data_IF_869055639570
#
_entry.id   IF_869055639570
#
_cell.length_a   1.000
_cell.length_b   1.000
_cell.length_c   1.000
_cell.angle_alpha   90.00
_cell.angle_beta   90.00
_cell.angle_gamma   90.00
#
_symmetry.space_group_name_H-M   'P 1'
#
loop_
_entity.id
_entity.type
_entity.pdbx_description
1 polymer ?
#
# COMPACT_ATOMS: atom_id res chain seq x y z
N UNK A 1 46.92 30.92 -7.46
CA UNK A 1 48.35 31.58 -8.80
C UNK A 1 48.56 30.21 -9.64
N UNK A 2 48.10 29.02 -9.10
CA UNK A 2 48.19 27.97 -10.65
C UNK A 2 47.50 27.72 -11.38
N UNK A 3 46.27 28.88 -11.47
CA UNK A 3 45.23 28.82 -12.12
C UNK A 3 45.15 30.70 -12.66
N UNK A 4 46.02 31.50 -12.81
CA UNK A 4 46.20 32.57 -13.86
C UNK A 4 46.39 33.12 -14.98
N UNK A 5 46.06 33.31 -15.73
CA UNK A 5 45.08 33.79 -15.57
C UNK A 5 43.35 33.10 -15.70
N UNK A 6 42.53 33.39 -14.70
CA UNK A 6 41.37 32.33 -14.99
C UNK A 6 40.29 32.30 -16.47
N UNK A 7 40.39 33.12 -16.67
CA UNK A 7 39.95 33.14 -18.18
C UNK A 7 40.67 32.06 -18.91
N UNK A 8 41.78 31.96 -19.48
CA UNK A 8 42.39 31.35 -20.52
C UNK A 8 42.25 29.93 -19.63
N UNK A 9 42.12 29.67 -18.55
CA UNK A 9 41.81 27.76 -18.20
C UNK A 9 40.33 28.15 -18.76
N UNK A 10 39.53 28.60 -18.58
CA UNK A 10 37.80 28.56 -18.78
C UNK A 10 37.78 28.31 -20.25
N UNK A 11 38.53 29.09 -21.35
CA UNK A 11 38.40 28.87 -22.40
C UNK A 11 38.99 27.83 -22.98
N UNK A 12 39.53 27.21 -22.70
CA UNK A 12 40.50 25.65 -22.94
C UNK A 12 40.23 24.87 -22.71
N UNK A 13 38.79 25.03 -21.08
CA UNK A 13 37.63 24.22 -20.76
C UNK A 13 37.05 23.77 -21.59
N UNK A 14 36.39 24.81 -21.81
CA UNK A 14 35.21 24.89 -23.17
C UNK A 14 35.70 24.75 -24.52
N UNK A 15 36.83 24.71 -24.90
CA UNK A 15 37.24 24.13 -26.43
C UNK A 15 37.56 22.89 -26.21
N UNK A 16 38.13 22.38 -25.17
CA UNK A 16 38.32 21.22 -25.28
C UNK A 16 36.71 20.37 -24.80
N UNK A 17 35.84 20.69 -24.09
CA UNK A 17 34.46 19.76 -24.10
C UNK A 17 33.17 20.94 -24.88
N UNK A 18 33.30 20.33 -26.27
CA UNK A 18 32.56 21.03 -26.85
C UNK A 18 31.22 20.43 -27.11
N UNK A 19 30.87 18.97 -26.14
CA UNK A 19 30.04 18.71 -26.50
C UNK A 19 29.32 17.82 -24.96
N UNK A 20 28.13 18.12 -24.46
CA UNK A 20 28.19 17.29 -23.52
C UNK A 20 28.13 16.58 -22.96
N UNK A 21 28.33 15.86 -21.54
CA UNK A 21 28.60 14.47 -21.34
C UNK A 21 27.89 13.83 -20.19
N UNK A 22 28.01 13.21 -19.29
CA UNK A 22 27.20 12.50 -18.33
C UNK A 22 27.15 12.91 -16.96
N UNK A 23 28.56 13.76 -17.18
CA UNK A 23 28.80 14.13 -15.49
C UNK A 23 28.50 15.54 -15.34
N UNK A 24 28.97 16.01 -13.91
CA UNK A 24 28.63 17.37 -13.46
C UNK A 24 29.97 18.08 -14.05
N UNK A 25 29.79 19.36 -14.14
CA UNK A 25 30.79 20.38 -14.76
C UNK A 25 31.64 20.47 -14.06
N UNK A 26 31.84 20.83 -12.41
CA UNK A 26 32.45 20.43 -11.30
C UNK A 26 33.64 19.67 -11.65
N UNK A 27 33.31 18.40 -11.99
CA UNK A 27 33.93 17.11 -11.98
C UNK A 27 34.72 16.82 -12.65
N UNK A 28 34.06 17.61 -14.26
CA UNK A 28 34.83 17.48 -15.32
C UNK A 28 35.97 18.60 -15.46
N UNK A 29 36.02 20.05 -14.28
CA UNK A 29 37.00 20.99 -14.72
C UNK A 29 38.27 20.51 -13.91
N UNK A 30 37.78 19.82 -12.33
CA UNK A 30 38.59 19.53 -11.32
C UNK A 30 39.81 18.41 -12.33
N UNK A 31 38.92 17.58 -13.20
CA UNK A 31 39.91 16.75 -14.16
C UNK A 31 41.01 17.26 -14.98
N UNK A 32 40.03 18.25 -15.57
CA UNK A 32 40.52 18.88 -16.80
C UNK A 32 41.71 20.46 -16.17
N UNK A 33 41.51 20.85 -15.42
CA UNK A 33 42.98 21.58 -14.22
C UNK A 33 43.78 20.58 -14.38
N UNK A 34 43.93 19.70 -13.28
CA UNK A 34 44.25 18.29 -12.84
C UNK A 34 45.60 17.95 -14.09
N UNK A 35 44.89 17.72 -15.35
CA UNK A 35 45.52 17.02 -16.27
C UNK A 35 46.43 18.27 -17.12
N UNK A 36 45.80 19.82 -16.56
CA UNK A 36 46.57 20.78 -17.40
C UNK A 36 48.11 21.29 -16.44
N UNK A 37 47.61 21.31 -14.93
CA UNK A 37 48.52 21.12 -14.00
C UNK A 37 49.43 21.02 -13.22
N UNK A 38 49.09 19.67 -13.27
CA UNK A 38 49.04 18.86 -12.17
C UNK A 38 48.82 18.79 -10.46
N UNK A 39 47.90 19.48 -10.55
CA UNK A 39 47.74 20.62 -9.06
C UNK A 39 45.76 19.72 -9.03
N UNK A 40 46.26 19.14 -7.74
CA UNK A 40 44.75 17.85 -7.52
C UNK A 40 44.03 19.73 -7.02
N UNK A 41 42.79 19.04 -7.91
CA UNK A 41 41.42 19.74 -7.39
C UNK A 41 39.79 18.50 -7.09
N UNK A 42 39.38 19.17 -6.00
CA UNK A 42 38.31 18.71 -5.56
C UNK A 42 37.48 18.95 -6.00
N UNK A 43 36.34 18.37 -7.35
CA UNK A 43 34.34 18.81 -7.48
C UNK A 43 34.20 19.03 -6.41
N UNK A 44 33.70 19.12 -5.17
CA UNK A 44 33.44 19.76 -3.86
C UNK A 44 34.25 21.30 -3.29
N UNK A 45 35.49 21.44 -3.94
CA UNK A 45 35.49 22.50 -3.69
C UNK A 45 35.20 23.49 -4.72
N UNK A 46 34.29 23.60 -5.48
CA UNK A 46 34.02 24.57 -6.24
C UNK A 46 32.63 24.90 -5.80
N UNK A 47 31.92 25.97 -4.82
CA UNK A 47 30.97 26.59 -4.50
C UNK A 47 30.23 27.36 -6.00
N UNK A 48 29.73 26.78 -6.05
CA UNK A 48 28.47 26.82 -7.09
C UNK A 48 27.56 28.03 -6.62
N UNK A 49 27.04 27.93 -5.03
CA UNK A 49 25.90 28.90 -4.56
C UNK A 49 26.15 30.18 -4.39
N UNK A 50 27.84 30.44 -4.46
CA UNK A 50 28.80 31.76 -4.39
C UNK A 50 28.23 32.67 -5.54
N UNK A 51 28.08 31.89 -6.76
CA UNK A 51 27.89 32.09 -7.90
C UNK A 51 26.75 33.26 -7.86
N UNK A 52 27.29 34.75 -8.37
CA UNK A 52 25.58 35.72 -8.88
C UNK A 52 24.86 34.93 -9.99
N UNK A 53 23.50 35.35 -9.64
CA UNK A 53 22.60 34.55 -10.33
C UNK A 53 22.15 34.30 -11.62
N UNK A 54 23.30 35.96 -12.79
CA UNK A 54 23.20 35.58 -14.28
C UNK A 54 24.59 34.96 -14.39
N UNK A 55 25.52 34.18 -13.64
CA UNK A 55 26.34 33.09 -14.14
C UNK A 55 25.87 32.28 -13.54
N UNK A 56 24.88 31.78 -13.24
CA UNK A 56 24.35 30.43 -13.01
C UNK A 56 23.40 30.16 -14.40
N UNK A 57 23.99 29.26 -14.49
CA UNK A 57 22.81 28.02 -15.90
C UNK A 57 21.20 28.18 -15.24
N UNK A 58 20.89 28.91 -16.66
CA UNK A 58 19.53 29.33 -17.41
C UNK A 58 18.78 27.80 -17.96
N UNK A 59 17.64 27.26 -17.40
CA UNK A 59 17.33 25.95 -17.72
C UNK A 59 15.85 26.81 -18.67
N UNK A 60 16.42 26.09 -19.87
CA UNK A 60 14.83 26.40 -20.74
C UNK A 60 14.37 25.10 -20.81
N UNK A 61 12.78 24.58 -20.65
CA UNK A 61 12.25 23.92 -21.15
C UNK A 61 11.22 24.22 -22.48
N UNK A 62 11.77 22.62 -23.29
CA UNK A 62 11.36 22.89 -24.74
C UNK A 62 10.09 22.20 -24.93
N UNK A 63 9.37 22.47 -25.98
CA UNK A 63 8.16 21.64 -26.44
C UNK A 63 8.76 21.02 -27.91
N UNK A 64 8.43 19.77 -27.34
CA UNK A 64 8.92 18.22 -27.88
C UNK A 64 8.21 18.52 -28.98
N UNK A 65 7.07 18.36 -29.62
CA UNK A 65 6.27 18.71 -30.49
C UNK A 65 6.70 19.93 -31.36
N UNK A 66 7.15 20.58 -31.24
CA UNK A 66 7.35 21.57 -31.94
C UNK A 66 9.21 21.69 -32.31
N UNK A 67 9.98 20.81 -31.80
CA UNK A 67 11.43 20.82 -31.67
C UNK A 67 11.83 19.39 -32.84
N UNK A 68 11.53 19.13 -33.29
CA UNK A 68 11.49 17.70 -34.21
C UNK A 68 12.45 17.93 -34.97
N UNK A 69 13.74 17.65 -35.35
CA UNK A 69 14.40 18.46 -36.15
C UNK A 69 15.09 20.15 -36.36
N UNK A 70 14.46 20.55 -35.43
CA UNK A 70 15.26 21.99 -34.94
C UNK A 70 16.29 22.18 -34.13
N UNK A 71 17.62 22.93 -34.20
CA UNK A 71 17.94 23.23 -33.20
C UNK A 71 17.54 23.61 -32.08
N UNK A 72 18.13 23.69 -30.80
CA UNK A 72 18.19 24.33 -29.75
C UNK A 72 17.72 25.54 -29.38
N UNK A 73 17.71 26.36 -30.86
CA UNK A 73 17.87 27.72 -31.19
C UNK A 73 16.00 28.31 -31.21
N UNK A 74 15.75 27.22 -32.02
CA UNK A 74 14.79 27.55 -32.83
C UNK A 74 12.96 26.69 -32.22
N UNK A 75 13.51 26.04 -31.06
CA UNK A 75 11.96 25.11 -30.35
C UNK A 75 11.63 26.02 -29.52
N UNK A 76 10.47 25.88 -29.51
CA UNK A 76 9.73 26.81 -28.34
C UNK A 76 9.91 26.49 -27.31
N UNK A 77 10.04 27.52 -26.56
CA UNK A 77 10.16 27.43 -24.90
C UNK A 77 8.86 27.67 -24.14
N UNK A 78 8.92 27.09 -23.37
CA UNK A 78 7.48 26.48 -22.71
C UNK A 78 7.88 27.30 -21.08
N UNK A 79 9.00 27.20 -20.41
CA UNK A 79 9.47 27.86 -19.61
C UNK A 79 10.86 28.09 -19.37
N UNK A 80 11.66 29.15 -18.64
CA UNK A 80 12.92 29.68 -18.48
C UNK A 80 12.82 29.74 -16.59
N UNK A 81 13.71 29.20 -16.20
CA UNK A 81 14.24 29.21 -14.35
C UNK A 81 15.80 29.00 -14.64
N UNK A 82 16.24 29.10 -13.19
CA UNK A 82 17.18 29.07 -12.92
C UNK A 82 17.09 27.62 -11.97
N UNK A 83 16.22 27.29 -11.47
CA UNK A 83 15.65 26.38 -10.32
C UNK A 83 15.07 25.26 -11.00
N UNK A 84 15.71 24.14 -10.99
CA UNK A 84 15.14 23.02 -11.48
C UNK A 84 13.96 22.32 -10.71
N UNK A 85 13.72 22.60 -9.31
CA UNK A 85 13.14 22.16 -8.18
C UNK A 85 11.81 23.35 -8.75
N UNK A 86 11.67 24.06 -9.23
CA UNK A 86 10.36 24.99 -9.32
C UNK A 86 9.90 24.24 -10.82
N UNK A 87 10.86 24.33 -11.88
CA UNK A 87 10.35 23.86 -13.24
C UNK A 87 10.32 21.94 -12.80
N UNK A 88 10.42 21.47 -11.52
CA UNK A 88 9.89 20.17 -11.69
C UNK A 88 7.95 19.96 -10.98
N UNK A 89 8.07 20.98 -10.10
CA UNK A 89 6.57 21.50 -9.46
C UNK A 89 6.04 21.87 -10.59
N UNK A 90 6.15 22.50 -11.44
CA UNK A 90 5.13 23.64 -12.66
C UNK A 90 4.66 21.96 -13.24
N UNK A 91 5.83 21.89 -14.31
CA UNK A 91 5.87 20.75 -15.70
C UNK A 91 5.73 19.37 -15.03
N UNK A 92 6.52 18.78 -14.50
CA UNK A 92 6.83 17.50 -13.58
C UNK A 92 5.94 16.52 -14.25
N UNK A 93 4.50 16.48 -13.50
CA UNK A 93 3.05 15.79 -13.98
C UNK A 93 3.04 15.74 -15.43
N UNK A 94 3.22 16.81 -16.12
CA UNK A 94 3.13 16.85 -17.88
C UNK A 94 4.09 16.14 -18.44
N UNK A 95 5.14 16.30 -17.64
CA UNK A 95 6.28 15.58 -18.64
C UNK A 95 6.52 14.10 -18.24
N UNK A 96 6.03 13.64 -17.34
CA UNK A 96 5.81 12.33 -16.99
C UNK A 96 4.71 11.83 -17.84
N UNK A 97 3.44 12.53 -17.69
CA UNK A 97 2.55 11.82 -18.33
C UNK A 97 2.88 11.75 -20.20
N UNK A 98 3.24 12.73 -20.50
CA UNK A 98 3.92 12.83 -22.20
C UNK A 98 5.60 11.65 -22.38
N UNK A 99 6.17 11.15 -21.51
CA UNK A 99 7.08 10.52 -21.31
C UNK A 99 6.46 9.51 -21.56
N UNK A 100 5.03 8.57 -20.65
CA UNK A 100 4.46 7.49 -20.74
C UNK A 100 3.80 7.74 -21.60
N UNK A 101 3.69 8.41 -22.44
CA UNK A 101 2.68 8.16 -23.16
C UNK A 101 3.44 7.75 -24.79
N UNK A 102 4.83 8.24 -24.83
CA UNK A 102 5.85 8.05 -25.52
C UNK A 102 6.67 6.89 -25.55
N UNK A 103 6.89 6.19 -24.56
CA UNK A 103 7.21 4.83 -24.27
C UNK A 103 6.21 3.63 -24.19
N UNK A 104 5.00 4.13 -23.92
CA UNK A 104 3.65 3.01 -24.29
C UNK A 104 3.43 2.67 -25.84
N UNK A 105 3.98 3.26 -26.62
CA UNK A 105 3.90 3.37 -27.59
C UNK A 105 4.08 2.22 -28.49
N UNK A 106 3.28 1.50 -28.71
CA UNK A 106 3.61 -0.32 -29.06
C UNK A 106 3.36 -1.51 -28.06
N UNK A 107 3.02 -0.93 -26.89
CA UNK A 107 3.07 -1.55 -25.67
C UNK A 107 1.88 -1.42 -24.96
N UNK A 108 1.45 -0.45 -24.79
CA UNK A 108 0.25 -0.33 -23.98
C UNK A 108 -1.43 -0.60 -24.95
N UNK A 109 -2.23 -1.57 -23.50
CA UNK A 109 -3.28 -2.36 -24.53
C UNK A 109 -4.44 -2.19 -23.67
N UNK A 110 -5.01 -2.09 -23.21
CA UNK A 110 -7.00 -2.08 -22.57
C UNK A 110 -7.70 -2.79 -22.84
N UNK A 111 -8.68 -3.26 -21.94
CA UNK A 111 -9.51 -4.08 -21.83
C UNK A 111 -9.13 -5.59 -21.59
N UNK A 112 -7.62 -5.52 -21.58
CA UNK A 112 -7.32 -7.27 -21.47
C UNK A 112 -7.93 -8.35 -20.26
N UNK A 113 -8.96 -9.63 -20.57
CA UNK A 113 -9.27 -10.16 -19.63
C UNK A 113 -8.62 -11.66 -19.85
N UNK A 114 -7.44 -11.15 -20.72
CA UNK A 114 -6.08 -12.72 -20.41
C UNK A 114 -4.43 -11.64 -20.37
N UNK A 115 -3.68 -12.42 -19.89
CA UNK A 115 -2.61 -12.11 -19.40
C UNK A 115 -2.06 -11.60 -20.88
N UNK A 116 -0.94 -10.53 -21.17
CA UNK A 116 -0.60 -10.65 -22.62
C UNK A 116 0.07 -11.32 -23.06
N UNK A 117 0.12 -11.50 -24.62
CA UNK A 117 0.70 -12.64 -25.61
C UNK A 117 2.61 -12.66 -25.02
N UNK A 118 2.95 -11.22 -25.08
CA UNK A 118 4.13 -11.18 -24.85
C UNK A 118 4.36 -10.51 -23.40
N UNK A 119 5.98 -10.99 -23.05
CA UNK A 119 6.03 -10.65 -21.96
C UNK A 119 6.51 -8.97 -21.69
N UNK A 120 6.48 -8.81 -20.59
CA UNK A 120 6.04 -7.19 -20.12
C UNK A 120 7.16 -7.06 -19.68
N UNK A 121 8.64 -6.32 -20.28
CA UNK A 121 9.85 -6.05 -19.66
C UNK A 121 9.65 -5.11 -18.68
N UNK A 122 10.64 -4.99 -17.72
CA UNK A 122 11.29 -3.98 -16.49
C UNK A 122 10.92 -3.36 -16.76
N UNK A 123 11.62 -2.31 -17.80
CA UNK A 123 11.99 -1.60 -17.88
C UNK A 123 11.41 -1.77 -19.70
N UNK A 124 11.35 0.03 -20.39
CA UNK A 124 11.41 0.19 -21.73
C UNK A 124 12.16 1.89 -21.87
N UNK A 125 13.21 1.67 -22.82
CA UNK A 125 13.08 3.20 -23.12
C UNK A 125 12.74 4.14 -23.32
N UNK A 126 12.36 5.12 -22.69
CA UNK A 126 11.04 6.37 -22.92
C UNK A 126 12.51 7.36 -23.74
N UNK A 127 11.50 8.58 -23.99
CA UNK A 127 12.11 9.86 -24.58
C UNK A 127 13.29 10.47 -23.43
N UNK A 128 14.33 10.33 -24.64
CA UNK A 128 15.63 10.52 -24.48
C UNK A 128 16.68 9.65 -23.69
N UNK A 129 15.69 8.55 -23.46
CA UNK A 129 16.88 7.09 -23.21
C UNK A 129 17.04 6.90 -21.68
N UNK A 130 15.51 7.79 -21.04
CA UNK A 130 15.21 7.90 -19.23
C UNK A 130 14.60 6.18 -19.46
N UNK A 131 14.31 5.43 -18.56
CA UNK A 131 13.55 4.04 -18.33
C UNK A 131 12.12 4.37 -17.88
N UNK A 132 11.22 4.04 -18.12
CA UNK A 132 9.75 3.19 -18.29
C UNK A 132 9.80 2.17 -17.73
N UNK A 133 8.12 1.72 -16.88
CA UNK A 133 8.21 0.98 -16.45
C UNK A 133 6.55 0.42 -16.69
N UNK A 134 6.45 -0.52 -17.81
CA UNK A 134 5.35 -1.03 -17.68
C UNK A 134 4.95 -1.93 -16.35
N UNK A 135 3.39 -1.60 -16.77
CA UNK A 135 2.95 -2.34 -14.95
C UNK A 135 0.91 -2.83 -15.79
N UNK A 136 0.71 -3.72 -15.43
CA UNK A 136 -0.74 -3.73 -15.45
C UNK A 136 -1.67 -3.49 -14.63
N UNK A 137 -2.77 -2.75 -14.81
CA UNK A 137 -3.81 -1.77 -13.75
C UNK A 137 -4.71 -2.40 -13.71
N UNK A 138 -5.45 -2.27 -12.82
CA UNK A 138 -6.77 -2.64 -12.69
C UNK A 138 -7.89 -1.65 -13.04
N UNK A 139 -8.91 -1.90 -13.80
CA UNK A 139 -9.76 -1.41 -14.13
C UNK A 139 -11.15 -1.73 -13.58
N UNK A 140 -11.24 -2.57 -12.62
CA UNK A 140 -12.48 -3.00 -12.53
C UNK A 140 -12.86 -4.51 -12.97
N UNK A 141 -13.48 -4.49 -14.24
CA UNK A 141 -13.83 -5.52 -15.04
C UNK A 141 -12.65 -6.06 -15.86
N UNK A 142 -11.52 -5.36 -16.65
CA UNK A 142 -10.42 -5.52 -16.90
C UNK A 142 -9.02 -4.94 -16.59
N UNK A 143 -8.38 -5.01 -17.19
CA UNK A 143 -6.93 -4.92 -17.11
C UNK A 143 -6.54 -3.75 -18.37
N UNK A 144 -5.62 -2.71 -17.63
CA UNK A 144 -4.83 -2.32 -18.81
C UNK A 144 -3.55 -2.18 -18.59
N UNK A 145 -2.33 -2.52 -19.57
CA UNK A 145 -1.01 -2.61 -19.82
C UNK A 145 -0.64 -1.12 -20.16
N UNK A 146 -0.25 -0.21 -18.76
CA UNK A 146 0.12 0.87 -18.93
C UNK A 146 1.87 0.87 -18.89
N UNK A 147 2.15 2.42 -18.83
CA UNK A 147 3.87 2.37 -18.95
C UNK A 147 3.97 3.49 -17.91
N UNK A 148 4.69 3.77 -16.66
CA UNK A 148 5.02 4.84 -16.00
C UNK A 148 6.09 5.28 -15.86
N UNK A 149 6.63 6.76 -15.49
CA UNK A 149 7.92 7.41 -15.72
C UNK A 149 8.52 6.83 -14.12
N UNK A 150 7.74 6.67 -13.11
CA UNK A 150 8.13 5.85 -11.74
C UNK A 150 8.21 4.72 -11.17
N UNK A 151 8.74 3.75 -11.04
CA UNK A 151 9.86 2.16 -10.99
C UNK A 151 8.40 1.97 -9.99
N UNK A 152 8.59 2.93 -8.53
CA UNK A 152 7.86 2.52 -7.66
C UNK A 152 6.03 2.66 -7.75
N UNK A 153 5.70 3.42 -8.68
CA UNK A 153 4.15 3.36 -9.11
C UNK A 153 3.60 2.14 -10.07
N UNK A 154 4.63 1.78 -10.89
CA UNK A 154 4.60 0.51 -12.14
C UNK A 154 4.59 -0.53 -10.60
N UNK A 155 5.27 -0.77 -9.68
CA UNK A 155 5.31 -1.81 -8.63
C UNK A 155 4.31 -1.65 -7.90
N UNK A 156 4.07 -0.66 -7.37
CA UNK A 156 2.55 -0.86 -6.65
C UNK A 156 1.02 -0.56 -7.45
N UNK A 157 1.15 -0.66 -8.69
CA UNK A 157 -0.14 -1.15 -9.77
C UNK A 157 0.05 -2.32 -9.96
N UNK A 158 1.18 -2.80 -10.98
CA UNK A 158 1.39 -3.90 -11.44
C UNK A 158 0.51 -5.30 -10.80
N UNK A 159 0.85 -5.62 -9.13
CA UNK A 159 0.50 -6.93 -8.47
C UNK A 159 -0.94 -7.11 -8.92
N UNK A 160 -1.45 -5.14 -8.76
CA UNK A 160 -3.26 -5.10 -8.78
C UNK A 160 -3.91 -5.67 -10.03
N UNK A 161 -3.15 -5.15 -11.29
CA UNK A 161 -3.69 -6.11 -12.42
C UNK A 161 -3.18 -7.70 -12.84
N UNK A 162 -2.35 -7.99 -12.20
CA UNK A 162 -2.11 -9.18 -12.01
C UNK A 162 -3.35 -9.96 -11.38
N UNK A 163 -3.45 -9.43 -10.36
CA UNK A 163 -4.96 -10.18 -9.11
C UNK A 163 -5.61 -9.91 -9.30
N UNK A 164 -6.64 -9.19 -10.67
CA UNK A 164 -7.57 -8.67 -11.50
C UNK A 164 -7.72 -9.80 -12.22
N UNK A 165 -6.59 -10.01 -13.37
CA UNK A 165 -6.35 -11.04 -14.36
C UNK A 165 -6.76 -12.66 -13.69
N UNK A 166 -5.88 -12.84 -12.65
CA UNK A 166 -6.05 -13.94 -12.02
C UNK A 166 -7.94 -14.39 -11.61
N UNK A 167 -7.86 -13.56 -11.20
CA UNK A 167 -9.63 -13.44 -10.77
C UNK A 167 -10.51 -13.69 -11.70
N UNK A 168 -10.40 -12.63 -13.00
CA UNK A 168 -11.04 -13.17 -13.99
C UNK A 168 -10.78 -14.83 -14.67
N UNK A 169 -9.34 -15.16 -14.82
CA UNK A 169 -9.45 -16.54 -15.60
C UNK A 169 -9.69 -17.51 -14.12
N UNK A 170 -10.03 -17.43 -13.01
CA UNK A 170 -10.25 -18.20 -11.85
C UNK A 170 -12.24 -18.18 -11.37
N UNK A 171 -12.60 -17.27 -12.49
CA UNK A 171 -13.96 -16.93 -11.89
C UNK A 171 -14.67 -18.56 -11.71
N UNK A 172 -15.08 -19.13 -12.70
CA UNK A 172 -15.66 -20.61 -12.41
C UNK A 172 -14.74 -21.65 -11.11
N UNK A 173 -13.68 -21.33 -11.23
CA UNK A 173 -13.37 -22.06 -9.86
C UNK A 173 -13.50 -21.48 -8.75
N UNK A 174 -13.86 -20.04 -8.45
CA UNK A 174 -14.41 -19.25 -7.07
C UNK A 174 -15.62 -19.79 -6.83
N UNK A 175 -16.76 -19.75 -8.47
CA UNK A 175 -17.94 -19.93 -8.43
C UNK A 175 -18.51 -21.44 -8.36
N UNK A 176 -17.55 -22.50 -8.47
CA UNK A 176 -17.19 -23.80 -7.65
C UNK A 176 -17.11 -24.17 -6.53
N UNK A 177 -16.27 -23.37 -5.80
CA UNK A 177 -16.09 -23.29 -4.53
C UNK A 177 -16.15 -23.17 -3.61
N UNK A 178 -17.46 -21.37 -4.11
CA UNK A 178 -18.85 -21.03 -3.27
C UNK A 178 -19.69 -21.87 -3.48
N UNK A 179 -19.80 -22.89 -4.62
CA UNK A 179 -21.21 -23.74 -4.51
C UNK A 179 -20.89 -25.04 -3.50
N UNK A 180 -19.70 -25.68 -3.68
CA UNK A 180 -19.28 -26.50 -2.68
C UNK A 180 -18.68 -26.64 -1.44
N UNK A 181 -18.94 -25.13 -0.30
CA UNK A 181 -18.60 -25.05 0.79
C UNK A 181 -19.69 -25.46 1.95
N UNK A 182 -19.85 -26.32 2.49
CA UNK A 182 -20.82 -27.53 3.05
C UNK A 182 -20.85 -25.76 4.68
N UNK A 183 -21.84 -24.98 3.95
CA UNK A 183 -22.21 -24.31 5.32
C UNK A 183 -23.26 -24.58 6.32
N UNK A 184 -23.00 -24.98 7.71
CA UNK A 184 -24.29 -25.00 8.24
C UNK A 184 -25.40 -23.88 8.46
N UNK A 185 -26.37 -24.16 8.96
CA UNK A 185 -27.49 -23.40 8.81
C UNK A 185 -27.19 -22.30 10.08
N UNK A 186 -26.94 -22.85 11.46
CA UNK A 186 -26.74 -22.25 12.57
C UNK A 186 -25.39 -21.06 12.08
N UNK A 187 -24.55 -21.40 11.96
CA UNK A 187 -23.26 -20.26 10.94
C UNK A 187 -23.78 -19.66 9.98
N UNK A 188 -24.57 -19.37 9.14
CA UNK A 188 -25.18 -19.28 8.31
C UNK A 188 -25.85 -17.63 9.09
N UNK A 189 -27.06 -17.84 9.75
CA UNK A 189 -27.43 -16.87 10.67
C UNK A 189 -26.76 -16.37 11.52
N UNK A 190 -25.50 -16.69 12.40
CA UNK A 190 -24.56 -15.93 13.15
C UNK A 190 -24.12 -15.06 12.11
N UNK A 191 -23.69 -15.31 10.96
CA UNK A 191 -23.06 -14.02 10.17
C UNK A 191 -23.92 -12.85 9.16
N UNK A 192 -25.01 -13.71 9.08
CA UNK A 192 -26.24 -12.85 8.40
C UNK A 192 -26.83 -11.86 9.61
N UNK A 193 -26.84 -12.31 11.14
CA UNK A 193 -26.89 -11.34 12.33
C UNK A 193 -25.56 -10.50 12.10
N UNK A 194 -24.53 -10.25 11.77
CA UNK A 194 -23.57 -9.35 12.16
C UNK A 194 -23.80 -8.48 10.50
N UNK A 195 -24.18 -8.64 9.24
CA UNK A 195 -24.23 -8.12 8.22
C UNK A 195 -25.29 -7.84 8.50
N UNK A 196 -26.77 -7.73 9.18
CA UNK A 196 -27.75 -6.75 9.31
C UNK A 196 -27.56 -5.42 10.27
N UNK A 197 -26.43 -5.80 11.14
CA UNK A 197 -26.64 -4.45 11.56
C UNK A 197 -25.76 -3.55 11.10
N UNK A 198 -24.82 -3.60 9.78
CA UNK A 198 -24.71 -2.46 8.99
C UNK A 198 -24.63 -3.33 7.70
N UNK A 199 -25.68 -3.03 7.14
CA UNK A 199 -25.63 -3.59 5.18
C UNK A 199 -25.01 -3.01 4.18
N UNK A 200 -23.71 -4.00 3.90
CA UNK A 200 -23.02 -3.45 2.78
C UNK A 200 -23.95 -3.67 1.28
N UNK A 201 -24.15 -2.24 0.65
CA UNK A 201 -24.37 -2.13 -0.99
C UNK A 201 -23.09 -3.13 -1.46
N UNK A 202 -23.34 -4.44 -1.86
CA UNK A 202 -22.71 -5.74 -2.07
C UNK A 202 -23.34 -6.68 -3.10
N UNK A 203 -23.57 -6.82 -4.45
CA UNK A 203 -24.08 -7.51 -5.09
C UNK A 203 -24.30 -8.57 -4.76
N UNK A 204 -25.64 -9.47 -4.48
CA UNK A 204 -25.77 -11.12 -4.25
C UNK A 204 -26.73 -11.07 -3.35
N UNK A 205 -26.93 -12.75 -3.06
CA UNK A 205 -28.16 -12.73 -2.33
C UNK A 205 -28.00 -13.19 -0.66
N UNK A 206 -28.22 -12.67 0.47
CA UNK A 206 -28.00 -12.45 1.40
C UNK A 206 -27.43 -13.96 2.06
N UNK A 207 -28.48 -14.81 1.56
CA UNK A 207 -28.28 -16.22 2.18
C UNK A 207 -26.95 -16.80 1.52
N UNK A 208 -26.18 -16.57 0.77
CA UNK A 208 -24.93 -16.97 -0.06
C UNK A 208 -24.05 -15.72 0.76
N UNK A 209 -24.30 -14.94 1.39
CA UNK A 209 -22.86 -13.81 1.42
C UNK A 209 -21.73 -14.69 2.37
N UNK A 210 -22.09 -15.28 2.99
CA UNK A 210 -20.71 -16.31 4.08
C UNK A 210 -19.90 -16.82 3.12
N UNK A 211 -20.49 -17.67 1.88
CA UNK A 211 -20.14 -18.29 1.13
C UNK A 211 -19.44 -17.76 0.20
N UNK A 212 -19.81 -16.28 -0.23
CA UNK A 212 -19.20 -15.39 -1.21
C UNK A 212 -17.72 -15.37 -0.16
N UNK A 213 -17.53 -14.48 1.16
CA UNK A 213 -17.06 -13.61 2.00
C UNK A 213 -15.67 -14.71 2.01
N UNK A 214 -16.09 -16.47 2.40
CA UNK A 214 -15.00 -17.28 2.76
C UNK A 214 -14.12 -17.34 1.65
N UNK A 215 -14.60 -17.26 0.19
CA UNK A 215 -13.95 -17.76 -0.94
C UNK A 215 -13.42 -16.23 -1.34
N UNK A 216 -14.17 -15.22 -1.36
CA UNK A 216 -13.53 -14.43 -1.55
C UNK A 216 -11.58 -14.08 -0.92
N UNK A 217 -12.21 -14.20 1.00
CA UNK A 217 -11.12 -14.25 1.52
C UNK A 217 -9.54 -15.29 1.07
N UNK A 218 -10.44 -16.35 1.22
CA UNK A 218 -9.53 -17.43 0.56
C UNK A 218 -8.20 -17.15 -1.01
N UNK A 219 -9.21 -16.42 -1.64
CA UNK A 219 -8.71 -15.66 -2.84
C UNK A 219 -7.51 -14.76 -2.91
N UNK A 220 -8.31 -13.50 -1.78
CA UNK A 220 -7.53 -13.06 -1.30
C UNK A 220 -6.07 -13.23 -0.45
N UNK A 221 -6.35 -13.94 0.13
CA UNK A 221 -4.71 -14.52 1.04
C UNK A 221 -4.12 -15.38 -0.23
N UNK A 222 -4.66 -16.04 -0.70
CA UNK A 222 -3.88 -17.26 -1.64
C UNK A 222 -2.63 -16.09 -3.05
N UNK A 223 -3.48 -14.98 -3.24
CA UNK A 223 -3.17 -13.53 -4.02
C UNK A 223 -2.52 -12.49 -3.42
N UNK A 224 -1.88 -12.94 -1.69
CA UNK A 224 -1.43 -11.77 -1.11
C UNK A 224 0.17 -11.20 -1.15
N UNK A 225 0.64 -12.31 -1.98
CA UNK A 225 1.97 -12.29 -2.24
C UNK A 225 2.24 -12.63 -3.68
N UNK A 226 3.67 -12.70 -4.03
CA UNK A 226 4.51 -13.04 -5.09
C UNK A 226 3.63 -12.86 -6.90
N UNK A 227 3.16 -11.65 -6.70
CA UNK A 227 2.57 -11.10 -7.97
C UNK A 227 3.38 -10.33 -8.85
N UNK A 228 4.18 -9.28 -8.11
CA UNK A 228 5.30 -8.40 -8.50
C UNK A 228 6.53 -9.43 -9.49
N UNK A 229 6.82 -9.98 -9.95
CA UNK A 229 7.73 -10.93 -10.39
C UNK A 229 6.83 -11.47 -11.90
N UNK A 230 5.09 -11.64 -12.03
CA UNK A 230 4.04 -12.28 -12.60
C UNK A 230 4.64 -10.96 -13.96
N UNK A 231 5.30 -11.31 -15.08
CA UNK A 231 5.52 -10.59 -16.18
C UNK A 231 5.59 -11.40 -17.39
N UNK A 232 5.29 -12.78 -17.55
CA UNK A 232 5.30 -13.39 -18.93
C UNK A 232 3.94 -14.39 -18.24
N UNK A 233 3.30 -14.64 -19.75
CA UNK A 233 1.92 -15.86 -19.96
C UNK A 233 2.40 -16.47 -19.08
N UNK A 234 3.52 -17.73 -19.16
CA UNK A 234 4.22 -18.78 -18.40
C UNK A 234 3.92 -18.72 -16.85
N UNK A 235 4.70 -17.80 -16.42
CA UNK A 235 4.62 -17.53 -14.76
C UNK A 235 3.32 -16.90 -14.54
N UNK A 236 2.26 -16.78 -15.11
CA UNK A 236 0.79 -16.52 -15.06
C UNK A 236 0.36 -17.53 -14.87
N UNK A 237 0.53 -18.66 -16.02
CA UNK A 237 -0.28 -19.67 -16.12
C UNK A 237 0.11 -20.77 -14.83
N UNK A 238 1.59 -20.54 -14.14
CA UNK A 238 2.10 -21.20 -13.12
C UNK A 238 0.93 -20.59 -11.37
N UNK A 239 1.21 -19.93 -12.12
CA UNK A 239 0.53 -18.88 -10.62
C UNK A 239 -1.10 -19.05 -10.67
N UNK A 240 -1.69 -19.48 -11.73
CA UNK A 240 -2.93 -19.43 -11.79
C UNK A 240 -3.28 -21.04 -11.33
N UNK A 241 -2.80 -22.00 -12.17
CA UNK A 241 -2.73 -23.21 -11.35
C UNK A 241 -2.53 -23.50 -10.28
N UNK A 242 -1.65 -22.80 -9.47
CA UNK A 242 -0.87 -22.72 -8.33
C UNK A 242 -2.76 -22.49 -7.35
N UNK A 243 -2.87 -21.36 -7.55
CA UNK A 243 -4.29 -20.63 -7.09
C UNK A 243 -5.41 -21.42 -7.17
N UNK A 244 -5.57 -22.13 -8.39
CA UNK A 244 -6.72 -23.02 -8.58
C UNK A 244 -6.92 -23.98 -7.76
N UNK A 245 -5.74 -24.88 -7.76
CA UNK A 245 -5.20 -25.61 -6.94
C UNK A 245 -5.88 -25.54 -5.41
N UNK A 246 -5.21 -24.40 -4.47
CA UNK A 246 -5.01 -23.87 -3.10
C UNK A 246 -6.56 -23.63 -3.07
N UNK A 247 -7.30 -23.04 -3.99
CA UNK A 247 -8.39 -21.93 -3.79
C UNK A 247 -9.70 -23.27 -2.77
N UNK A 248 -9.78 -24.10 -3.22
CA UNK A 248 -10.79 -25.00 -2.14
C UNK A 248 -10.42 -25.49 -0.80
N UNK A 249 -9.00 -25.73 -1.00
CA UNK A 249 -8.81 -25.98 0.34
C UNK A 249 -8.60 -24.77 1.53
N UNK A 250 -8.33 -23.96 0.64
CA UNK A 250 -8.26 -22.56 1.94
C UNK A 250 -9.68 -21.97 1.88
N UNK A 251 -10.44 -22.05 0.90
CA UNK A 251 -11.48 -21.61 1.35
C UNK A 251 -12.60 -22.33 2.43
N UNK A 252 -11.78 -24.01 2.39
CA UNK A 252 -12.26 -25.12 3.50
C UNK A 252 -11.60 -24.48 4.87
N UNK A 253 -10.53 -24.46 4.67
CA UNK A 253 -9.58 -23.87 6.01
C UNK A 253 -10.49 -22.84 6.55
N UNK A 254 -10.68 -21.55 5.91
CA UNK A 254 -11.46 -20.12 6.18
C UNK A 254 -12.79 -20.60 7.07
N UNK A 255 -13.62 -21.92 6.18
CA UNK A 255 -14.50 -21.99 6.91
C UNK A 255 -14.54 -22.17 8.76
N UNK A 256 -13.46 -23.93 8.72
CA UNK A 256 -13.04 -23.73 10.39
C UNK A 256 -12.82 -22.55 10.55
N UNK A 257 -12.15 -21.83 10.82
CA UNK A 257 -11.60 -20.56 11.38
C UNK A 257 -12.81 -19.97 11.77
N UNK A 258 -13.77 -19.55 10.62
CA UNK A 258 -15.29 -19.03 10.97
C UNK A 258 -16.23 -19.72 11.76
N UNK A 259 -16.16 -21.29 11.62
CA UNK A 259 -17.38 -21.93 13.06
C UNK A 259 -16.73 -21.74 14.35
N UNK A 260 -15.32 -21.18 13.96
CA UNK A 260 -14.39 -21.05 15.70
C UNK A 260 -15.12 -19.29 16.03
N UNK A 261 -14.48 -18.85 15.13
CA UNK A 261 -14.83 -17.13 15.45
C UNK A 261 -16.33 -16.89 15.60
N UNK A 262 -17.01 -17.31 14.64
CA UNK A 262 -18.19 -16.53 14.96
C UNK A 262 -19.48 -17.58 16.33
N UNK A 263 -18.79 -18.91 16.75
CA UNK A 263 -18.88 -19.24 17.93
C UNK A 263 -18.63 -18.35 18.96
N UNK A 264 -17.18 -18.00 19.15
CA UNK A 264 -17.23 -16.88 20.01
C UNK A 264 -17.45 -16.02 20.13
N UNK A 265 -17.93 -15.12 19.07
CA UNK A 265 -18.64 -13.71 18.72
C UNK A 265 -20.15 -14.14 19.53
N UNK A 266 -20.62 -15.14 19.46
CA UNK A 266 -22.44 -15.61 20.14
C UNK A 266 -21.62 -15.81 21.57
N UNK A 267 -20.86 -16.33 21.93
CA UNK A 267 -20.12 -16.46 23.93
C UNK A 267 -20.52 -15.15 23.86
N UNK A 268 -19.24 -13.99 23.58
CA UNK A 268 -18.95 -13.02 24.04
C UNK A 268 -20.50 -12.13 23.94
N UNK A 269 -21.51 -12.16 23.08
CA UNK A 269 -22.98 -11.42 23.11
C UNK A 269 -23.47 -12.20 24.31
N UNK A 270 -23.94 -13.03 24.36
CA UNK A 270 -24.66 -13.61 25.64
C UNK A 270 -23.66 -13.56 26.86
N UNK A 271 -22.72 -13.40 26.51
CA UNK A 271 -21.93 -12.74 28.19
C UNK A 271 -22.02 -11.01 28.15
N UNK A 272 -22.45 -10.11 27.08
CA UNK A 272 -22.80 -8.80 26.72
C UNK A 272 -23.99 -8.23 27.29
N UNK A 273 -24.81 -9.93 27.62
CA UNK A 273 -26.25 -9.20 27.67
C UNK A 273 -26.84 -9.44 29.44
N UNK A 274 -25.64 -10.11 30.16
CA UNK A 274 -25.64 -9.82 31.77
C UNK A 274 -25.62 -8.11 31.71
N UNK A 275 -26.95 -8.44 32.45
CA UNK A 275 -27.35 -6.73 33.49
C UNK A 275 -26.26 -6.56 34.18
N UNK A 276 -25.00 -6.15 34.23
CA UNK A 276 -24.27 -5.38 34.81
C UNK A 276 -25.10 -3.75 35.18
N UNK A 277 -25.60 -3.89 36.82
CA UNK A 277 -26.31 -2.55 37.10
C UNK A 277 -25.52 -1.71 37.40
N UNK A 278 -25.68 -0.16 36.77
CA UNK A 278 -25.46 1.01 37.04
C UNK A 278 -23.99 1.59 36.47
N UNK A 279 -23.18 1.70 37.33
CA UNK A 279 -21.77 2.33 36.61
C UNK A 279 -20.66 1.48 35.86
N UNK A 280 -21.60 0.03 36.01
CA UNK A 280 -20.26 -0.79 35.15
C UNK A 280 -20.69 -0.55 33.43
N UNK A 281 -22.21 -0.23 33.11
CA UNK A 281 -22.58 0.29 31.68
C UNK A 281 -21.46 0.80 30.84
N UNK A 282 -20.34 1.27 30.95
CA UNK A 282 -18.74 1.85 30.35
C UNK A 282 -18.72 0.64 29.82
N UNK A 283 -17.88 -0.13 30.71
CA UNK A 283 -17.02 -1.71 30.25
C UNK A 283 -18.26 -2.26 29.66
N UNK A 284 -19.44 -2.67 29.41
CA UNK A 284 -20.12 -3.07 28.45
C UNK A 284 -20.21 -2.56 27.04
N UNK A 285 -20.06 -1.04 27.43
CA UNK A 285 -20.10 -0.18 26.27
C UNK A 285 -19.12 -0.33 24.70
N UNK A 286 -18.24 -0.33 25.75
CA UNK A 286 -16.77 -0.77 25.50
C UNK A 286 -16.57 -1.91 24.67
N UNK A 287 -16.89 -2.99 25.89
CA UNK A 287 -16.89 -4.49 25.21
C UNK A 287 -17.28 -4.91 23.88
N UNK A 288 -18.94 -3.75 23.73
CA UNK A 288 -19.33 -3.80 22.56
C UNK A 288 -18.97 -3.04 21.44
N UNK A 289 -18.44 -2.05 21.69
CA UNK A 289 -17.60 -1.35 20.38
C UNK A 289 -16.07 -1.92 20.48
N UNK A 290 -15.40 -2.52 20.91
CA UNK A 290 -14.38 -3.59 20.68
C UNK A 290 -15.11 -4.87 19.75
N UNK A 291 -16.10 -5.91 19.55
CA UNK A 291 -17.07 -6.38 19.83
C UNK A 291 -16.94 -5.82 17.90
N UNK A 292 -17.59 -4.89 18.08
CA UNK A 292 -18.31 -4.25 16.47
C UNK A 292 -17.13 -4.08 15.78
N UNK A 293 -15.96 -3.54 16.28
CA UNK A 293 -14.35 -3.30 15.75
C UNK A 293 -13.68 -4.54 15.06
N UNK A 294 -13.99 -5.71 15.70
CA UNK A 294 -13.53 -6.81 15.55
C UNK A 294 -14.70 -7.56 14.55
N UNK A 295 -15.96 -7.66 14.51
CA UNK A 295 -16.53 -8.06 13.46
C UNK A 295 -17.13 -6.86 13.02
N UNK A 296 -17.09 -6.00 11.88
CA UNK A 296 -17.64 -5.61 11.08
C UNK A 296 -18.12 -6.61 9.76
N UNK A 297 -19.77 -6.08 9.24
CA UNK A 297 -19.39 -6.83 8.00
C UNK A 297 -18.74 -7.13 6.67
N UNK A 298 -18.23 -7.74 6.74
CA UNK A 298 -17.53 -8.39 5.33
C UNK A 298 -16.15 -8.87 6.23
N UNK A 299 -16.25 -8.76 7.99
CA UNK A 299 -14.64 -9.45 8.22
C UNK A 299 -14.37 -10.62 7.56
N UNK A 300 -14.91 -11.63 7.15
CA UNK A 300 -14.40 -12.75 7.02
C UNK A 300 -13.73 -12.69 5.38
N UNK A 301 -14.14 -11.46 4.75
CA UNK A 301 -13.95 -11.26 3.82
C UNK A 301 -12.09 -10.17 3.25
N UNK A 302 -12.57 -8.83 4.43
CA UNK A 302 -12.00 -8.24 4.17
C UNK A 302 -10.62 -8.20 5.07
N UNK A 303 -10.71 -8.46 6.31
CA UNK A 303 -9.48 -8.63 7.23
C UNK A 303 -8.34 -9.67 6.67
N UNK A 304 -6.96 -9.40 6.44
CA UNK A 304 -5.84 -9.70 6.34
C UNK A 304 -6.04 -11.07 6.92
N UNK A 305 -5.29 -12.02 6.22
CA UNK A 305 -5.12 -13.64 6.96
C UNK A 305 -4.49 -13.75 8.08
N UNK A 306 -3.32 -12.94 7.95
CA UNK A 306 -2.29 -13.22 9.52
C UNK A 306 -3.21 -12.55 10.60
N UNK A 307 -3.82 -11.12 10.36
CA UNK A 307 -4.65 -10.69 11.57
C UNK A 307 -5.54 -11.44 11.90
N UNK A 308 -6.41 -12.32 10.84
CA UNK A 308 -7.76 -12.98 10.87
C UNK A 308 -7.59 -14.11 12.33
N UNK A 309 -6.05 -14.76 11.64
CA UNK A 309 -5.83 -16.10 12.57
C UNK A 309 -5.35 -15.60 14.05
N UNK A 310 -5.44 -14.46 14.09
CA UNK A 310 -5.29 -14.26 15.75
C UNK A 310 -6.83 -13.80 16.43
N UNK A 311 -7.81 -13.83 15.65
CA UNK A 311 -8.95 -13.31 16.15
C UNK A 311 -9.63 -14.25 17.49
N UNK A 312 -9.73 -15.84 17.05
CA UNK A 312 -9.91 -16.54 18.50
C UNK A 312 -9.49 -16.26 19.59
N UNK A 313 -8.07 -15.89 19.64
CA UNK A 313 -7.30 -15.36 20.52
C UNK A 313 -8.11 -14.07 21.54
N UNK A 314 -8.00 -13.07 20.24
CA UNK A 314 -8.69 -11.61 21.02
C UNK A 314 -10.58 -12.25 21.39
N UNK A 315 -11.10 -12.81 20.64
CA UNK A 315 -12.36 -12.87 21.38
C UNK A 315 -12.45 -13.75 22.43
N UNK A 316 -11.56 -14.62 22.76
CA UNK A 316 -11.00 -15.42 23.95
C UNK A 316 -11.45 -14.51 25.16
N UNK A 317 -10.20 -13.91 24.85
CA UNK A 317 -9.70 -12.30 25.87
C UNK A 317 -10.96 -11.49 26.07
N UNK A 318 -11.71 -11.25 25.15
CA UNK A 318 -13.25 -10.55 25.38
C UNK A 318 -14.47 -11.48 26.05
N UNK A 319 -13.84 -12.67 25.66
CA UNK A 319 -14.58 -13.74 26.61
C UNK A 319 -14.72 -13.43 28.30
N UNK A 320 -13.40 -13.65 28.94
CA UNK A 320 -12.90 -13.98 30.40
C UNK A 320 -12.81 -12.45 30.52
N UNK A 321 -12.90 -11.56 29.74
CA UNK A 321 -12.79 -9.92 30.28
C UNK A 321 -14.18 -9.81 30.67
N UNK A 322 -15.42 -10.48 30.04
CA UNK A 322 -17.11 -10.03 30.52
C UNK A 322 -16.75 -10.90 31.96
N UNK A 323 -16.00 -12.14 31.40
CA UNK A 323 -16.85 -12.78 32.62
C UNK A 323 -15.62 -11.94 34.00
N UNK A 324 -14.72 -11.36 33.89
CA UNK A 324 -13.82 -11.05 35.06
C UNK A 324 -14.65 -9.62 35.94
N UNK A 325 -15.19 -8.79 34.86
CA UNK A 325 -15.97 -7.76 34.56
C UNK A 325 -17.37 -7.66 35.59
N UNK A 326 -17.64 -8.58 35.65
CA UNK A 326 -18.97 -9.24 36.52
C UNK A 326 -18.03 -9.47 38.29
N UNK A 327 -17.10 -9.71 38.07
CA UNK A 327 -16.52 -10.13 39.68
C UNK A 327 -15.52 -8.77 40.34
N UNK A 328 -15.26 -8.14 39.01
CA UNK A 328 -14.85 -6.65 39.74
C UNK A 328 -14.85 -5.61 38.28
N UNK A 329 -15.74 -5.19 38.75
CA UNK A 329 -16.09 -4.19 37.22
C UNK A 329 -15.22 -2.71 37.74
N UNK A 330 -15.04 -2.60 39.11
CA UNK A 330 -13.56 -1.41 39.03
C UNK A 330 -12.64 -1.52 38.33
N UNK A 331 -11.94 -2.72 38.86
CA UNK A 331 -10.58 -3.27 37.86
C UNK A 331 -10.56 -3.39 36.62
N UNK A 332 -12.11 -3.99 36.22
CA UNK A 332 -12.06 -3.47 34.37
C UNK A 332 -11.91 -2.21 34.55
N UNK A 333 -12.74 -1.10 34.65
CA UNK A 333 -12.75 -0.05 34.48
C UNK A 333 -11.74 0.77 34.41
N UNK A 334 -10.47 0.76 35.73
CA UNK A 334 -9.27 1.06 35.75
C UNK A 334 -8.77 0.89 34.25
N UNK A 335 -8.41 -1.02 33.97
CA UNK A 335 -7.82 -0.89 32.63
C UNK A 335 -7.96 -0.55 31.33
N UNK A 336 -9.65 -0.19 31.09
CA UNK A 336 -10.20 0.13 30.11
C UNK A 336 -9.70 1.53 29.80
N UNK A 337 -9.75 2.65 30.81
CA UNK A 337 -9.34 3.86 31.52
C UNK A 337 -8.42 4.36 30.54
N UNK A 338 -7.13 3.02 30.65
CA UNK A 338 -5.62 2.99 29.49
C UNK A 338 -5.80 2.78 28.50
N UNK A 339 -6.88 2.50 28.37
CA UNK A 339 -7.30 1.92 26.90
C UNK A 339 -7.58 2.79 25.65
N UNK A 340 -8.54 3.82 26.47
CA UNK A 340 -9.60 4.84 26.04
C UNK A 340 -8.81 5.92 24.66
N UNK A 341 -7.77 6.68 25.05
CA UNK A 341 -7.22 7.60 24.53
C UNK A 341 -6.54 6.43 22.85
N UNK A 342 -5.74 5.31 23.11
CA UNK A 342 -6.31 4.55 22.02
C UNK A 342 -7.12 5.02 21.02
N UNK A 343 -8.08 3.82 21.79
CA UNK A 343 -9.82 3.85 21.19
C UNK A 343 -10.55 4.61 20.60
N UNK A 344 -10.18 6.43 21.11
CA UNK A 344 -10.87 7.47 20.83
C UNK A 344 -9.59 7.41 19.61
N UNK A 345 -8.16 7.57 19.17
CA UNK A 345 -7.86 7.77 18.36
C UNK A 345 -7.89 7.33 16.94
N UNK A 346 -8.02 5.84 16.98
CA UNK A 346 -8.76 4.63 16.33
C UNK A 346 -10.27 5.52 15.65
N UNK A 347 -11.09 5.87 16.68
CA UNK A 347 -12.36 6.14 16.14
C UNK A 347 -12.53 7.42 15.46
N UNK A 348 -11.68 8.39 15.78
CA UNK A 348 -11.03 9.43 14.95
C UNK A 348 -10.56 9.49 13.65
N UNK A 349 -9.80 8.59 13.51
CA UNK A 349 -8.49 8.66 12.59
C UNK A 349 -9.63 8.01 11.62
N UNK A 350 -10.62 6.31 11.72
CA UNK A 350 -11.86 6.20 10.91
C UNK A 350 -12.25 7.23 10.35
N UNK A 351 -13.01 8.52 11.13
CA UNK A 351 -14.28 9.64 10.79
C UNK A 351 -12.94 10.17 9.64
N UNK A 352 -11.82 10.24 9.85
CA UNK A 352 -10.66 11.15 8.66
C UNK A 352 -10.61 10.12 7.64
N UNK A 353 -11.49 8.81 7.47
CA UNK A 353 -10.98 8.10 6.24
C UNK A 353 -9.88 7.26 6.24
N UNK A 354 -8.75 7.75 7.27
CA UNK A 354 -7.44 7.08 7.96
C UNK A 354 -7.99 5.58 8.09
N UNK A 355 -9.15 4.91 8.44
CA UNK A 355 -9.14 3.39 8.58
C UNK A 355 -8.15 2.47 7.84
N UNK A 356 -8.26 2.57 6.69
CA UNK A 356 -7.55 2.16 5.55
C UNK A 356 -5.62 2.14 5.54
N UNK A 357 -5.11 3.56 6.01
CA UNK A 357 -4.12 3.66 6.20
C UNK A 357 -3.06 2.10 7.09
N UNK A 358 -1.94 1.75 6.36
CA UNK A 358 -1.07 0.53 7.27
C UNK A 358 -0.67 0.65 8.59
N UNK A 359 -0.45 2.06 8.94
CA UNK A 359 0.42 2.62 10.43
C UNK A 359 -1.42 2.64 11.08
N UNK A 360 -1.78 3.29 11.14
CA UNK A 360 -3.37 2.93 11.68
C UNK A 360 -4.28 1.94 11.49
N UNK A 361 -3.36 0.80 10.63
CA UNK A 361 -4.39 -0.40 10.86
C UNK A 361 -3.13 -1.36 11.81
N UNK A 362 -1.34 -0.73 12.27
CA UNK A 362 -0.61 -1.59 12.54
C UNK A 362 -1.14 -0.84 14.25
N UNK A 363 -1.32 0.19 14.75
CA UNK A 363 -2.06 1.03 15.67
C UNK A 363 -3.23 0.10 16.33
N UNK A 364 -4.35 -0.30 15.01
CA UNK A 364 -5.10 -0.93 15.92
C UNK A 364 -4.78 -2.54 16.16
N UNK A 365 -4.07 -3.42 15.66
CA UNK A 365 -3.56 -4.94 15.85
C UNK A 365 -2.99 -4.65 17.48
N UNK A 366 -2.00 -3.56 17.36
CA UNK A 366 -1.44 -3.79 18.63
C UNK A 366 -2.23 -3.23 20.21
N UNK A 367 -3.39 -2.11 19.46
CA UNK A 367 -4.28 -2.12 20.37
C UNK A 367 -5.55 -3.48 21.17
N UNK A 368 -5.47 -4.45 19.91
CA UNK A 368 -6.04 -5.76 20.34
C UNK A 368 -4.91 -6.77 21.22
N UNK A 369 -3.74 -6.57 21.18
CA UNK A 369 -2.23 -7.25 21.89
C UNK A 369 -2.50 -6.32 23.36
N UNK A 370 -2.73 -5.40 23.58
CA UNK A 370 -2.66 -4.93 24.75
C UNK A 370 -4.23 -5.07 25.52
N UNK A 371 -4.94 -5.26 24.95
CA UNK A 371 -6.28 -5.79 25.66
C UNK A 371 -5.91 -7.35 26.05
N UNK A 372 -5.19 -8.15 25.35
CA UNK A 372 -4.78 -9.43 25.61
C UNK A 372 -3.98 -9.12 26.97
N UNK A 373 -3.19 -8.45 26.89
CA UNK A 373 -2.20 -8.49 27.96
C UNK A 373 -3.11 -7.98 29.19
N UNK A 374 -3.88 -6.71 28.98
CA UNK A 374 -4.58 -6.27 30.21
C UNK A 374 -5.66 -7.27 30.92
N UNK A 375 -6.42 -8.00 30.11
CA UNK A 375 -7.39 -8.56 30.20
C UNK A 375 -7.48 -10.43 30.54
N UNK A 376 -6.70 -10.68 29.49
CA UNK A 376 -6.71 -11.97 29.91
C UNK A 376 -4.55 -12.39 29.60
N UNK A 377 -3.80 -12.37 30.32
CA UNK A 377 -2.73 -12.55 30.10
C UNK A 377 -2.11 -14.22 29.93
N UNK A 378 -3.03 -15.20 30.46
CA UNK A 378 -2.90 -16.22 30.12
C UNK A 378 -3.11 -16.71 28.21
N UNK A 379 -3.57 -16.38 27.96
CA UNK A 379 -3.82 -16.35 26.48
C UNK A 379 -2.33 -15.63 25.48
N UNK A 380 -1.77 -15.25 26.29
CA UNK A 380 -0.51 -15.32 25.52
C UNK A 380 -0.45 -13.99 24.85
N UNK A 381 -0.03 -12.26 25.21
CA UNK A 381 -0.08 -11.92 24.05
C UNK A 381 1.33 -11.19 23.29
N UNK A 382 1.26 -10.46 22.50
CA UNK A 382 2.26 -10.18 21.44
C UNK A 382 3.60 -9.86 22.55
N UNK A 383 4.46 -10.12 22.58
CA UNK A 383 5.76 -9.79 23.57
C UNK A 383 6.09 -7.92 22.77
N UNK A 384 6.53 -7.21 24.14
CA UNK A 384 6.79 -5.88 23.96
C UNK A 384 5.44 -4.92 23.68
N UNK A 385 4.38 -5.11 24.05
CA UNK A 385 3.30 -4.07 23.54
C UNK A 385 2.63 -4.12 25.18
N UNK A 386 2.70 -2.44 25.34
CA UNK A 386 2.57 -1.58 26.77
C UNK A 386 1.54 -0.42 26.19
N UNK A 387 1.29 0.05 27.03
CA UNK A 387 0.85 1.31 26.90
C UNK A 387 1.46 2.43 26.49
N UNK A 388 2.78 2.23 27.04
CA UNK A 388 3.67 3.27 26.79
C UNK A 388 4.51 3.61 25.39
N UNK A 389 4.30 2.09 24.65
CA UNK A 389 4.34 1.59 23.63
C UNK A 389 3.42 2.21 22.37
N UNK A 390 2.35 2.24 22.87
CA UNK A 390 1.20 2.47 21.71
C UNK A 390 1.42 4.40 22.11
N UNK A 391 1.28 4.57 22.87
CA UNK A 391 1.56 6.33 23.14
C UNK A 391 2.72 6.86 22.07
N UNK A 392 3.59 6.35 22.18
CA UNK A 392 4.70 6.67 21.18
C UNK A 392 4.02 6.54 19.85
N UNK A 393 3.46 5.76 19.42
CA UNK A 393 3.62 5.30 18.12
C UNK A 393 2.36 5.91 17.74
N UNK A 394 0.95 6.15 18.43
CA UNK A 394 0.22 7.22 18.29
C UNK A 394 0.42 8.61 17.97
N UNK A 395 1.50 9.10 18.56
CA UNK A 395 2.25 10.43 18.44
C UNK A 395 2.91 10.68 17.41
N UNK A 396 3.47 9.54 16.67
CA UNK A 396 3.97 9.85 15.55
C UNK A 396 2.81 10.13 14.65
N UNK A 397 1.65 9.16 14.53
CA UNK A 397 0.60 8.79 13.68
C UNK A 397 -0.22 10.20 13.81
N UNK A 398 0.26 11.52 14.88
CA UNK A 398 -0.31 13.15 14.58
C UNK A 398 0.63 13.61 14.33
N UNK A 399 1.71 13.71 14.30
CA UNK A 399 3.08 14.23 13.56
C UNK A 399 2.91 14.18 12.05
N UNK A 400 2.77 12.91 11.31
CA UNK A 400 2.97 12.87 9.85
C UNK A 400 1.60 12.92 9.37
#
# INVERSE_FOLDING_TARGET
RNFVPAPDFARAFAEAHPKPTADAIEGELARFLHKLTGVAVAATEFDVASLEPHLQANLRLLDAKQGAGKGANDAHVLAESRDLAELRERFGARAEAAFAARAAEGLAEQGLVEFPSRAIPESVPGAGGVPAYPALEDRGDNVALTVHASREEARRRHPQGVRRLLRIALADKLKQARKQLPIQPKLALLYAAIESAAPRDVPGNDSDRLRADLVEGAFAALAAEGLDDIRSAETFALKREELGKALFPEATARLRQAETILGLVADVRAGLDSKLVGWASGNLDDMRRQLAALVPPGFLRDVPAAALADYPRYLRALVLRSERALRDPARDQQRMLELKPFADALASAAANDLRDDPEWQALRWDLEELRVSLFAQELGARAGISPKRLATRLAKLREG
#
